data_IF_901437933617
#
_entry.id   IF_901437933617
#
_cell.length_a   1.000
_cell.length_b   1.000
_cell.length_c   1.000
_cell.angle_alpha   90.00
_cell.angle_beta   90.00
_cell.angle_gamma   90.00
#
_symmetry.space_group_name_H-M   'P 1'
#
loop_
_entity.id
_entity.type
_entity.pdbx_description
1 polymer ?
#
# COMPACT_ATOMS: atom_id res chain seq x y z
N UNK A 1 5.62 -15.75 6.49
CA UNK A 1 6.80 -15.72 6.51
C UNK A 1 7.48 -16.05 4.88
N UNK A 2 6.51 -16.85 4.40
CA UNK A 2 7.29 -17.34 2.97
C UNK A 2 6.79 -16.50 2.06
N UNK A 3 5.49 -16.08 2.00
CA UNK A 3 5.16 -14.56 1.26
C UNK A 3 5.70 -13.48 1.53
N UNK A 4 6.56 -12.98 2.56
CA UNK A 4 7.52 -12.23 2.59
C UNK A 4 8.27 -12.10 1.86
N UNK A 5 8.76 -13.36 2.15
CA UNK A 5 10.24 -13.44 0.87
C UNK A 5 10.06 -13.21 -0.64
N UNK A 6 8.54 -14.44 -0.87
CA UNK A 6 8.37 -14.04 -2.07
C UNK A 6 8.20 -12.83 -2.93
N UNK A 7 7.21 -12.19 -2.22
CA UNK A 7 7.14 -10.51 -2.54
C UNK A 7 7.89 -9.73 -2.32
N UNK A 8 9.33 -9.57 -1.35
CA UNK A 8 10.26 -9.14 -1.50
C UNK A 8 11.01 -9.50 -2.71
N UNK A 9 11.20 -10.38 -3.32
CA UNK A 9 12.10 -11.11 -4.14
C UNK A 9 11.65 -10.70 -5.54
N UNK A 10 9.96 -10.27 -5.69
CA UNK A 10 10.05 -10.15 -7.18
C UNK A 10 9.09 -8.60 -6.82
N UNK A 11 9.85 -7.84 -6.13
CA UNK A 11 8.79 -6.51 -5.93
C UNK A 11 8.57 -5.71 -7.52
N UNK A 12 7.69 -5.21 -8.09
CA UNK A 12 7.79 -4.28 -8.84
C UNK A 12 8.72 -3.39 -8.87
N UNK A 13 9.31 -2.95 -10.24
CA UNK A 13 10.69 -1.66 -10.14
C UNK A 13 10.42 -0.48 -8.84
N UNK A 14 8.63 0.27 -9.51
CA UNK A 14 8.64 1.58 -8.71
C UNK A 14 8.49 1.16 -7.41
N UNK A 15 8.14 -0.01 -7.09
CA UNK A 15 7.48 -0.60 -5.33
C UNK A 15 9.25 -0.70 -4.62
N UNK A 16 9.90 -1.32 -5.45
CA UNK A 16 11.36 -1.35 -4.47
C UNK A 16 12.09 -0.29 -4.78
N UNK A 17 11.97 0.84 -5.60
CA UNK A 17 12.69 2.21 -5.49
C UNK A 17 11.94 2.55 -4.34
N UNK A 18 10.60 3.21 -4.40
CA UNK A 18 10.08 3.63 -3.32
C UNK A 18 10.41 2.90 -1.93
N UNK A 19 10.41 2.05 -1.71
CA UNK A 19 11.22 1.45 -0.39
C UNK A 19 12.71 1.86 -0.16
N UNK A 20 13.57 1.53 -0.86
CA UNK A 20 14.52 1.36 -1.26
C UNK A 20 15.47 2.91 -1.22
N UNK A 21 14.82 3.48 -2.20
CA UNK A 21 15.16 5.09 -2.60
C UNK A 21 14.67 6.03 -1.80
N UNK A 22 13.07 5.32 -1.67
CA UNK A 22 12.70 6.74 -0.97
C UNK A 22 12.23 6.82 0.38
N UNK A 23 12.42 5.66 0.83
CA UNK A 23 12.23 5.42 2.37
C UNK A 23 13.42 4.83 2.89
N UNK A 24 14.36 4.39 2.39
CA UNK A 24 15.83 4.03 2.89
C UNK A 24 15.40 2.41 3.33
N UNK A 25 14.96 1.92 3.32
CA UNK A 25 15.04 0.67 3.99
C UNK A 25 14.94 -0.27 3.30
N UNK A 26 15.01 -1.82 4.11
CA UNK A 26 14.87 -2.72 2.97
C UNK A 26 13.70 -3.50 3.23
N UNK A 27 13.43 -3.85 1.64
CA UNK A 27 11.80 -4.53 1.57
C UNK A 27 11.47 -5.67 2.63
N UNK A 28 12.82 -6.42 2.21
CA UNK A 28 12.48 -8.02 2.65
C UNK A 28 12.13 -7.67 4.39
N UNK A 29 13.44 -7.18 4.95
CA UNK A 29 13.27 -6.37 6.20
C UNK A 29 11.63 -5.80 6.94
N UNK A 30 11.48 -5.04 6.24
CA UNK A 30 9.67 -4.33 6.10
C UNK A 30 9.21 -5.67 6.11
N UNK A 31 8.83 -6.19 4.96
CA UNK A 31 7.65 -7.24 5.19
C UNK A 31 7.92 -8.52 5.91
N UNK A 32 8.98 -8.87 6.85
CA UNK A 32 9.18 -9.73 7.64
C UNK A 32 8.70 -9.19 9.01
N UNK A 33 9.27 -7.76 9.25
CA UNK A 33 8.61 -7.58 10.53
C UNK A 33 6.91 -7.32 10.24
N UNK A 34 6.63 -7.00 9.66
CA UNK A 34 5.03 -6.61 9.55
C UNK A 34 4.36 -7.98 9.46
N UNK A 35 4.77 -9.01 8.93
CA UNK A 35 4.21 -10.57 9.01
C UNK A 35 4.47 -10.71 10.60
N UNK A 36 5.18 -11.08 11.36
CA UNK A 36 5.30 -11.23 12.57
C UNK A 36 4.28 -10.54 13.48
N UNK A 37 4.25 -8.76 13.13
CA UNK A 37 3.13 -8.27 13.70
C UNK A 37 1.41 -8.86 13.48
N UNK A 38 1.41 -10.05 12.78
CA UNK A 38 0.07 -10.38 12.14
C UNK A 38 -1.11 -9.60 11.57
N UNK A 39 -0.40 -7.96 11.34
CA UNK A 39 -1.30 -6.80 11.15
C UNK A 39 -1.72 -7.16 9.24
N UNK A 40 -1.09 -7.76 8.52
CA UNK A 40 -0.86 -7.71 7.28
C UNK A 40 -1.52 -8.99 6.75
N UNK A 41 -2.05 -8.87 5.10
CA UNK A 41 -2.30 -9.64 4.69
C UNK A 41 -1.76 -10.56 3.32
N UNK A 42 -1.63 -11.02 2.57
CA UNK A 42 -1.03 -11.40 1.51
C UNK A 42 -2.00 -11.46 0.39
N UNK A 43 -1.70 -11.38 -1.23
CA UNK A 43 -3.26 -11.93 -2.23
C UNK A 43 -2.53 -12.42 -2.61
N UNK A 44 -3.27 -13.84 -3.44
CA UNK A 44 -2.59 -14.22 -4.86
C UNK A 44 -3.48 -13.81 -5.93
N UNK A 45 -3.62 -13.86 -7.23
CA UNK A 45 -3.82 -13.34 -8.79
C UNK A 45 -4.63 -15.06 -9.00
N UNK A 46 -5.48 -14.79 -9.49
CA UNK A 46 -6.20 -16.38 -10.47
C UNK A 46 -5.40 -16.93 -10.85
N UNK A 47 -4.38 -16.63 -11.71
CA UNK A 47 -3.00 -17.61 -12.00
C UNK A 47 -2.30 -18.53 -10.98
N UNK A 48 -2.73 -17.88 -9.27
CA UNK A 48 -2.13 -18.74 -8.15
C UNK A 48 -0.53 -18.06 -7.59
N UNK A 49 0.02 -16.62 -8.69
CA UNK A 49 0.93 -15.81 -8.58
C UNK A 49 0.88 -15.28 -7.30
N UNK A 50 1.40 -14.93 -5.93
CA UNK A 50 1.75 -13.88 -5.08
C UNK A 50 1.84 -12.83 -5.63
N UNK A 51 0.66 -12.07 -5.55
CA UNK A 51 0.94 -10.51 -6.13
C UNK A 51 1.39 -9.40 -5.36
N UNK A 52 1.15 -9.59 -4.09
CA UNK A 52 1.85 -8.66 -2.78
C UNK A 52 1.44 -8.84 -1.86
N UNK A 53 1.35 -7.40 -1.00
CA UNK A 53 0.98 -7.93 1.07
C UNK A 53 0.50 -6.28 1.05
N UNK A 54 -0.13 -6.27 1.93
CA UNK A 54 -0.47 -4.96 2.49
C UNK A 54 -1.10 -4.93 3.80
N UNK A 55 -1.34 -3.55 4.55
CA UNK A 55 -1.46 -3.91 6.11
C UNK A 55 -1.56 -2.49 6.17
N UNK A 56 -2.12 -2.57 7.40
CA UNK A 56 -2.37 -1.27 8.38
C UNK A 56 -1.47 -1.17 9.63
N UNK A 57 -0.58 -0.04 9.43
CA UNK A 57 -0.14 0.03 11.00
C UNK A 57 -0.72 0.79 12.00
N UNK A 58 0.04 0.98 13.08
CA UNK A 58 -0.90 1.94 14.00
C UNK A 58 -1.26 3.20 13.45
N UNK A 59 -2.17 3.67 13.91
CA UNK A 59 -2.79 5.06 13.57
C UNK A 59 -3.43 5.13 12.44
N UNK A 60 -3.36 3.83 11.43
CA UNK A 60 -4.38 4.26 9.94
C UNK A 60 -3.03 4.00 9.03
N UNK A 61 -1.83 3.93 9.06
CA UNK A 61 -1.16 4.03 8.28
C UNK A 61 -0.93 2.74 7.19
N UNK A 62 -1.74 3.10 6.24
CA UNK A 62 -2.36 2.12 4.97
C UNK A 62 -0.84 1.89 4.02
N UNK A 63 -0.24 0.62 3.95
CA UNK A 63 0.86 0.33 2.91
C UNK A 63 0.54 -0.82 2.12
N UNK A 64 1.04 -0.75 1.06
CA UNK A 64 0.96 -2.11 0.45
C UNK A 64 2.60 -2.56 -0.60
N UNK A 65 2.75 -3.11 -1.18
CA UNK A 65 4.35 -3.68 -1.74
C UNK A 65 3.84 -4.82 -3.03
N UNK A 66 3.53 -4.47 -4.17
CA UNK A 66 3.25 -5.50 -4.99
C UNK A 66 4.08 -5.99 -6.26
N UNK A 67 4.08 -7.17 -6.86
CA UNK A 67 4.48 -8.11 -7.74
C UNK A 67 3.92 -7.40 -8.78
N UNK A 68 4.30 -7.60 -9.78
CA UNK A 68 3.75 -7.47 -11.65
C UNK A 68 3.21 -8.34 -11.67
N UNK A 69 2.76 -9.40 -10.97
CA UNK A 69 1.38 -10.43 -11.37
C UNK A 69 0.13 -9.28 -10.99
N UNK A 70 0.20 -8.19 -10.54
CA UNK A 70 -1.00 -7.18 -10.56
C UNK A 70 -0.85 -7.09 -12.42
N UNK A 71 -0.07 -7.11 -12.80
CA UNK A 71 -0.29 -6.10 -14.56
C UNK A 71 -1.16 -7.19 -15.01
N UNK A 72 -1.18 -8.96 -14.54
CA UNK A 72 -1.65 -9.77 -15.49
C UNK A 72 -3.39 -9.53 -15.39
N UNK A 73 -3.79 -8.75 -14.25
CA UNK A 73 -5.42 -9.28 -13.52
C UNK A 73 -5.63 -7.72 -13.11
N UNK A 74 -5.66 -6.59 -13.87
CA UNK A 74 -5.41 -4.99 -13.13
C UNK A 74 -6.80 -5.14 -12.69
N UNK A 75 -8.15 -5.15 -13.49
CA UNK A 75 -9.10 -5.25 -13.08
C UNK A 75 -9.45 -5.99 -11.45
N UNK A 76 -9.17 -7.46 -11.63
CA UNK A 76 -9.41 -8.60 -10.71
C UNK A 76 -8.45 -7.42 -9.19
N UNK A 77 -7.44 -6.91 -9.12
CA UNK A 77 -6.35 -6.31 -8.34
C UNK A 77 -6.92 -5.30 -7.46
N UNK A 78 -7.62 -4.42 -8.59
CA UNK A 78 -8.14 -3.40 -8.24
C UNK A 78 -9.54 -3.05 -7.39
N UNK A 79 -9.94 -4.18 -7.82
CA UNK A 79 -11.79 -4.66 -7.29
C UNK A 79 -11.52 -5.23 -5.77
N UNK A 80 -10.57 -6.26 -5.42
CA UNK A 80 -9.98 -6.53 -4.55
C UNK A 80 -9.42 -5.46 -3.29
N UNK A 81 -8.28 -5.00 -3.68
CA UNK A 81 -7.80 -3.85 -3.32
C UNK A 81 -8.92 -2.81 -2.65
N UNK A 82 -10.06 -2.44 -3.24
CA UNK A 82 -10.99 -1.50 -3.06
C UNK A 82 -11.55 -2.44 -2.01
N UNK A 83 -12.27 -3.76 -1.88
CA UNK A 83 -12.61 -4.40 -1.63
C UNK A 83 -12.04 -4.44 0.42
N UNK A 84 -10.77 -4.82 0.20
CA UNK A 84 -10.06 -4.67 1.52
C UNK A 84 -9.84 -3.46 2.05
N UNK A 85 -10.18 -2.34 1.36
CA UNK A 85 -10.06 -1.21 1.56
C UNK A 85 -11.60 -0.75 2.21
N UNK A 86 -12.45 -0.86 2.05
CA UNK A 86 -13.73 -0.45 2.03
C UNK A 86 -13.89 -1.23 3.55
N UNK A 87 -13.38 -2.57 3.26
CA UNK A 87 -14.25 -3.44 4.78
C UNK A 87 -13.51 -3.01 6.26
N UNK A 88 -12.20 -1.66 6.03
CA UNK A 88 -11.48 -1.24 7.21
C UNK A 88 -12.28 -0.22 8.09
N UNK A 89 -11.63 -0.94 9.11
CA UNK A 89 -12.84 -0.22 10.45
C UNK A 89 -12.03 0.94 11.48
N UNK A 90 -11.16 1.25 10.34
CA UNK A 90 -9.79 2.51 11.13
C UNK A 90 -11.40 3.86 10.54
N UNK A 91 -10.72 5.05 11.48
CA UNK A 91 -11.35 6.25 10.80
C UNK A 91 -10.71 7.07 9.92
N UNK A 92 -9.19 7.06 9.92
CA UNK A 92 -8.91 7.42 8.47
C UNK A 92 -7.66 6.28 7.91
N UNK A 93 -7.61 6.55 6.80
CA UNK A 93 -6.05 6.06 6.42
C UNK A 93 -5.58 6.68 5.70
N UNK A 94 -4.48 6.88 5.87
CA UNK A 94 -3.10 7.96 5.48
C UNK A 94 -2.29 7.70 5.10
N UNK A 95 -1.19 7.71 4.26
CA UNK A 95 0.11 7.65 4.01
C UNK A 95 0.54 8.18 3.16
N UNK A 96 2.26 8.01 2.08
CA UNK A 96 2.61 9.00 1.54
C UNK A 96 3.18 8.10 0.64
N UNK A 97 3.16 8.48 -1.22
CA UNK A 97 3.68 7.80 -1.94
C UNK A 97 4.34 8.21 -2.49
N UNK A 98 5.55 7.66 -3.15
CA UNK A 98 6.23 8.30 -4.25
C UNK A 98 5.86 8.94 -5.35
N UNK A 99 5.64 9.77 -5.70
CA UNK A 99 5.59 10.71 -6.93
C UNK A 99 5.88 9.34 -8.39
N UNK A 100 7.00 9.00 -8.16
CA UNK A 100 6.92 8.30 -9.25
C UNK A 100 6.57 7.01 -9.61
N UNK A 101 5.43 6.71 -8.55
CA UNK A 101 4.96 5.42 -8.03
C UNK A 101 3.83 5.63 -9.21
N UNK A 102 3.58 5.79 -10.42
CA UNK A 102 2.44 6.35 -11.13
C UNK A 102 1.06 4.96 -11.15
N UNK A 103 1.49 3.94 -11.30
CA UNK A 103 0.22 2.63 -11.11
C UNK A 103 -0.21 3.02 -9.95
N UNK A 104 0.29 3.42 -8.64
CA UNK A 104 0.11 3.37 -6.95
C UNK A 104 -0.66 4.54 -6.85
N UNK A 105 -0.62 5.65 -7.69
CA UNK A 105 -1.45 6.76 -8.07
C UNK A 105 -2.63 6.65 -8.07
N UNK A 106 -2.58 6.34 -9.51
CA UNK A 106 -4.24 5.57 -9.93
C UNK A 106 -4.85 4.98 -9.21
N UNK A 107 -4.54 3.91 -8.95
CA UNK A 107 -4.96 3.00 -7.51
C UNK A 107 -5.05 3.67 -6.56
N UNK A 108 -4.58 4.46 -5.88
CA UNK A 108 -5.34 5.40 -4.41
C UNK A 108 -6.39 5.95 -5.00
N UNK A 109 -6.03 6.65 -6.51
CA UNK A 109 -7.52 7.58 -6.84
C UNK A 109 -8.42 7.21 -7.27
N UNK A 110 -8.25 5.70 -7.29
CA UNK A 110 -9.97 4.30 -7.55
C UNK A 110 -9.98 4.08 -6.29
N UNK A 111 -9.40 4.01 -5.37
CA UNK A 111 -9.84 3.57 -4.26
C UNK A 111 -10.01 4.69 -3.28
N UNK A 112 -10.71 5.71 -3.69
CA UNK A 112 -10.68 6.89 -3.39
C UNK A 112 -10.41 8.06 -2.01
N UNK A 113 -8.80 7.42 -2.22
CA UNK A 113 -7.64 8.38 -1.46
C UNK A 113 -8.14 10.15 -2.39
N UNK A 114 -7.86 11.04 -1.54
CA UNK A 114 -7.39 12.33 -1.32
C UNK A 114 -6.29 12.79 -1.82
N UNK A 115 -5.72 13.21 -2.48
CA UNK A 115 -4.04 13.93 -1.92
C UNK A 115 -4.17 15.09 -1.63
N UNK A 116 -3.41 15.14 -0.13
CA UNK A 116 -3.38 16.66 0.08
C UNK A 116 -2.13 17.09 -0.04
N UNK A 117 -0.75 16.46 -0.31
CA UNK A 117 0.11 17.69 -0.33
C UNK A 117 1.37 17.09 -1.03
N UNK A 118 2.10 17.75 -1.87
CA UNK A 118 3.72 17.14 -2.02
C UNK A 118 4.77 17.24 -0.78
N UNK A 119 5.51 16.20 0.03
CA UNK A 119 6.39 16.60 0.60
C UNK A 119 7.94 15.92 0.14
N UNK A 120 8.88 16.89 0.63
CA UNK A 120 10.26 15.98 0.61
C UNK A 120 10.77 15.41 1.61
N UNK A 121 10.98 13.41 0.88
CA UNK A 121 10.71 12.44 1.78
C UNK A 121 12.28 11.94 1.95
N UNK A 122 12.61 11.18 2.82
CA UNK A 122 13.52 10.14 2.86
C UNK A 122 14.77 10.65 3.04
N UNK A 123 16.49 9.81 2.81
CA UNK A 123 17.80 9.86 2.58
C UNK A 123 17.84 10.89 1.66
N UNK A 124 17.38 10.15 0.40
CA UNK A 124 17.64 10.79 -0.95
C UNK A 124 16.50 12.34 -1.22
N UNK A 125 15.96 12.68 0.25
CA UNK A 125 15.03 13.99 -0.43
C UNK A 125 13.95 13.78 -1.79
N UNK A 126 13.62 12.72 -2.15
CA UNK A 126 12.58 12.64 -3.02
C UNK A 126 10.63 13.36 -2.98
N UNK A 127 10.41 13.38 -3.49
CA UNK A 127 8.88 13.98 -3.59
C UNK A 127 7.93 12.88 -3.05
N UNK A 128 7.58 12.91 -2.59
CA UNK A 128 6.48 11.74 -2.30
C UNK A 128 4.74 12.91 -2.11
N UNK A 129 3.69 12.36 -2.25
CA UNK A 129 2.44 12.87 -2.69
C UNK A 129 1.76 12.04 -1.11
N UNK A 130 1.42 13.12 -0.10
CA UNK A 130 0.64 12.70 1.11
C UNK A 130 -1.31 12.61 1.14
N UNK A 131 -1.27 11.45 1.26
CA UNK A 131 -2.79 10.86 1.15
C UNK A 131 -3.83 10.50 2.04
N UNK A 132 -5.00 10.51 1.84
CA UNK A 132 -6.11 9.98 2.87
C UNK A 132 -7.12 9.73 2.50
N UNK A 133 -7.74 8.97 3.13
CA UNK A 133 -9.15 8.82 3.25
C UNK A 133 -9.93 8.52 4.33
N UNK A 134 -10.83 9.23 4.46
CA UNK A 134 -11.79 8.89 5.98
C UNK A 134 -12.60 7.97 5.69
N UNK A 135 -12.72 7.25 6.28
CA UNK A 135 -13.29 5.62 6.32
C UNK A 135 -14.41 5.30 6.56
N UNK A 136 -14.95 6.13 7.92
CA UNK A 136 -15.92 5.83 8.27
C UNK A 136 -17.32 7.01 8.70
N UNK A 137 -17.97 7.25 7.89
CA UNK A 137 -19.16 8.09 8.44
C UNK A 137 -19.64 8.21 9.37
N UNK A 138 -19.34 9.08 10.44
CA UNK A 138 -19.95 8.83 11.64
C UNK A 138 -21.20 8.86 11.67
N UNK A 139 -22.59 8.62 12.46
CA UNK A 139 -23.98 8.66 12.35
C UNK A 139 -23.63 10.14 13.00
N UNK A 140 -24.91 10.72 12.26
CA UNK A 140 -25.63 12.03 12.58
C UNK A 140 -25.85 12.05 14.32
N UNK A 141 -25.02 12.27 14.95
CA UNK A 141 -24.89 12.81 16.08
C UNK A 141 -24.29 14.12 16.39
N UNK A 142 -24.96 14.77 17.48
CA UNK A 142 -24.56 16.17 17.73
C UNK A 142 -22.61 16.10 18.15
N UNK A 143 -21.69 17.18 17.14
CA UNK A 143 -20.56 17.07 17.95
C UNK A 143 -20.62 17.10 19.31
#
# INVERSE_FOLDING_TARGET
>A
MEAALEVASNLRPEDRREVEEGHGTNPLGYLIREARRGTCVYFTMPNGKTAGMAGIEDEGVVWMLCTPAIHDYPITFAREAKRFIDSRQEELLWNIVDERNTVHLKLLKFLGFKFLRRIIHGPNKLSFIEFARVQRKRSKRSC
#
